data_IF_154197008223
#
_entry.id   IF_154197008223
#
_cell.length_a   1.000
_cell.length_b   1.000
_cell.length_c   1.000
_cell.angle_alpha   90.00
_cell.angle_beta   90.00
_cell.angle_gamma   90.00
#
_symmetry.space_group_name_H-M   'P 1'
#
loop_
_entity.id
_entity.type
_entity.pdbx_description
1 polymer ?
#
# COMPACT_ATOMS: atom_id res chain seq x y z
N UNK A 1 -6.95 0.42 -18.50
CA UNK A 1 -7.02 1.08 -17.70
C UNK A 1 -8.01 0.38 -16.62
N UNK A 2 -8.74 -0.16 -16.52
CA UNK A 2 -9.82 -0.55 -15.21
C UNK A 2 -9.00 -1.86 -14.64
N UNK A 3 -8.42 -2.51 -15.56
CA UNK A 3 -8.00 -3.57 -14.78
C UNK A 3 -6.77 -3.40 -13.91
N UNK A 4 -6.35 -2.04 -14.02
CA UNK A 4 -5.66 -1.87 -12.87
C UNK A 4 -6.01 -1.69 -11.35
N UNK A 5 -7.33 -1.79 -11.67
CA UNK A 5 -8.40 -1.47 -10.37
C UNK A 5 -8.28 -2.94 -9.78
N UNK A 6 -8.57 -4.69 -10.71
CA UNK A 6 -8.49 -5.43 -10.07
C UNK A 6 -6.87 -5.94 -9.48
N UNK A 7 -6.43 -5.32 -10.27
CA UNK A 7 -4.90 -5.90 -9.95
C UNK A 7 -3.96 -4.75 -9.11
N UNK A 8 -4.28 -4.06 -8.78
CA UNK A 8 -4.02 -3.09 -7.84
C UNK A 8 -3.74 -3.72 -6.16
N UNK A 9 -4.29 -4.79 -5.83
CA UNK A 9 -3.66 -5.43 -4.59
C UNK A 9 -2.43 -6.15 -4.83
N UNK A 10 -2.25 -6.21 -6.03
CA UNK A 10 -1.17 -7.54 -6.37
C UNK A 10 0.00 -6.62 -6.56
N UNK A 11 -0.10 -5.28 -7.58
CA UNK A 11 0.94 -4.23 -7.74
C UNK A 11 1.16 -3.66 -6.53
N UNK A 12 0.11 -3.91 -5.00
CA UNK A 12 0.67 -3.53 -4.05
C UNK A 12 1.56 -4.32 -3.27
N UNK A 13 1.35 -5.63 -3.26
CA UNK A 13 2.13 -6.87 -2.46
C UNK A 13 3.70 -6.75 -3.23
N UNK A 14 3.82 -6.80 -4.03
CA UNK A 14 4.71 -6.84 -5.07
C UNK A 14 5.49 -5.72 -4.40
N UNK A 15 5.03 -4.43 -4.67
CA UNK A 15 5.77 -3.40 -3.88
C UNK A 15 5.97 -3.12 -2.78
N UNK A 16 5.55 -3.96 -2.05
CA UNK A 16 5.75 -4.18 -0.61
C UNK A 16 7.00 -4.80 -0.58
N UNK A 17 6.89 -5.87 -1.34
CA UNK A 17 8.25 -6.77 -1.33
C UNK A 17 9.21 -6.24 -1.68
N UNK A 18 9.56 -5.92 -2.79
CA UNK A 18 10.42 -4.95 -3.51
C UNK A 18 11.00 -4.13 -2.41
N UNK A 19 10.35 -2.87 -1.98
CA UNK A 19 10.24 -1.48 -1.33
C UNK A 19 11.17 -2.20 -0.24
N UNK A 20 10.77 -3.30 0.39
CA UNK A 20 11.07 -2.99 2.33
C UNK A 20 12.06 -4.76 1.94
N UNK A 21 12.75 -5.63 0.49
CA UNK A 21 13.45 -6.06 0.16
C UNK A 21 13.06 -7.46 1.23
N UNK A 22 11.98 -7.78 1.69
CA UNK A 22 11.31 -8.56 2.43
C UNK A 22 12.18 -10.01 1.65
N UNK A 23 12.81 -10.62 2.83
CA UNK A 23 13.19 -12.20 1.98
C UNK A 23 12.48 -13.47 2.77
N UNK A 24 12.23 -14.52 2.21
CA UNK A 24 11.34 -15.29 2.66
C UNK A 24 9.55 -15.32 2.77
N UNK A 25 9.61 -14.03 1.90
CA UNK A 25 7.61 -13.42 1.62
C UNK A 25 7.68 -12.94 0.53
N UNK A 26 6.63 -14.02 -0.37
CA UNK A 26 6.72 -13.74 -1.77
C UNK A 26 5.10 -12.97 -1.58
N UNK A 27 5.08 -12.24 -2.90
CA UNK A 27 3.70 -11.27 -2.93
C UNK A 27 2.73 -12.00 -2.52
N UNK A 28 2.07 -13.39 -3.38
CA UNK A 28 1.45 -14.07 -3.11
C UNK A 28 1.11 -14.39 -1.77
N UNK A 29 1.86 -14.49 -0.72
CA UNK A 29 2.01 -14.81 0.77
C UNK A 29 0.93 -13.64 1.36
N UNK A 30 0.92 -12.47 1.08
CA UNK A 30 0.59 -11.61 1.97
C UNK A 30 -0.87 -11.71 1.87
N UNK A 31 -1.80 -11.81 2.35
CA UNK A 31 -3.53 -11.92 2.24
C UNK A 31 -3.74 -10.31 2.27
N UNK A 32 -4.73 -10.50 1.42
CA UNK A 32 -5.29 -8.96 1.48
C UNK A 32 -6.03 -8.61 2.78
N UNK A 33 -6.63 -9.21 3.65
CA UNK A 33 -7.27 -8.40 4.60
C UNK A 33 -6.46 -8.55 6.00
N UNK A 34 -5.49 -8.94 5.59
CA UNK A 34 -4.47 -9.35 7.17
C UNK A 34 -3.42 -7.76 7.19
N UNK A 35 -3.39 -7.49 8.86
CA UNK A 35 -2.29 -6.64 9.10
C UNK A 35 -1.47 -5.95 8.57
N UNK A 36 -1.28 -5.16 7.78
CA UNK A 36 0.64 -4.84 7.02
C UNK A 36 1.28 -4.85 8.36
N UNK A 37 1.30 -3.32 9.28
CA UNK A 37 1.62 -2.89 10.33
C UNK A 37 1.64 -4.05 11.89
N UNK A 38 2.55 -4.21 12.56
CA UNK A 38 2.70 -4.92 13.49
C UNK A 38 1.87 -6.33 13.36
N UNK A 39 1.79 -6.76 11.92
CA UNK A 39 2.22 -8.41 12.01
C UNK A 39 2.64 -9.29 12.01
N UNK A 40 2.76 -10.41 12.68
CA UNK A 40 3.67 -11.57 12.86
C UNK A 40 4.49 -12.08 11.70
N UNK A 41 3.45 -11.78 10.42
CA UNK A 41 3.68 -12.04 9.44
C UNK A 41 4.90 -11.86 8.39
N UNK A 42 4.58 -10.11 8.36
CA UNK A 42 5.25 -9.48 7.99
C UNK A 42 6.35 -8.53 8.95
N UNK A 43 5.97 -8.29 10.35
CA UNK A 43 6.94 -7.88 11.04
C UNK A 43 7.36 -6.45 10.36
N UNK A 44 6.65 -5.77 9.63
CA UNK A 44 6.59 -4.36 9.73
C UNK A 44 6.44 -3.35 10.94
N UNK A 45 7.46 -2.23 10.36
CA UNK A 45 7.25 -1.34 11.98
C UNK A 45 7.18 0.19 11.16
N UNK A 46 7.41 1.08 12.06
CA UNK A 46 7.11 2.29 11.81
C UNK A 46 7.89 2.65 10.57
N UNK A 47 9.55 2.68 10.57
CA UNK A 47 10.14 2.89 9.30
C UNK A 47 9.35 2.20 8.11
N UNK A 48 9.37 0.77 8.46
CA UNK A 48 9.05 0.25 7.17
C UNK A 48 7.63 1.21 6.48
N UNK A 49 6.67 1.18 7.81
CA UNK A 49 5.54 2.40 6.86
C UNK A 49 6.06 3.58 6.29
N UNK A 50 6.88 3.59 6.59
CA UNK A 50 7.35 5.26 5.93
C UNK A 50 7.87 4.97 4.64
N UNK A 51 8.48 3.97 4.50
CA UNK A 51 9.43 3.84 3.77
C UNK A 51 8.39 3.06 2.39
N UNK A 52 7.23 2.74 2.80
CA UNK A 52 6.06 2.06 1.87
C UNK A 52 5.20 3.15 1.31
N UNK A 53 5.11 4.42 2.28
CA UNK A 53 4.33 5.80 2.25
C UNK A 53 4.86 6.54 1.04
N UNK A 54 6.39 6.56 0.76
CA UNK A 54 6.94 7.62 0.33
C UNK A 54 6.99 6.70 -1.37
N UNK A 55 7.25 5.19 -1.69
CA UNK A 55 6.75 4.63 -2.53
C UNK A 55 5.85 4.29 -2.88
N UNK A 56 5.18 4.64 -2.28
CA UNK A 56 3.37 4.74 -2.86
C UNK A 56 3.02 5.94 -2.80
N UNK A 57 3.68 6.98 -2.71
CA UNK A 57 3.14 8.47 -3.41
C UNK A 57 3.90 8.72 -4.61
N UNK A 58 5.15 8.06 -4.47
CA UNK A 58 5.81 7.88 -6.00
C UNK A 58 5.39 7.45 -6.81
N UNK A 59 4.57 6.07 -6.69
CA UNK A 59 4.31 4.94 -7.75
C UNK A 59 2.92 5.45 -8.39
N UNK A 60 2.07 5.82 -7.40
CA UNK A 60 0.96 6.08 -7.42
C UNK A 60 0.91 8.05 -7.69
N UNK A 61 1.11 8.60 -7.53
CA UNK A 61 1.35 10.07 -7.99
C UNK A 61 0.43 10.71 -6.66
N UNK A 62 -0.13 10.42 -5.53
CA UNK A 62 -0.80 10.54 -4.73
C UNK A 62 0.02 10.97 -3.78
N UNK A 63 -0.68 11.95 -2.39
CA UNK A 63 -0.18 12.25 -1.30
C UNK A 63 -1.16 11.93 -0.11
N UNK A 64 -0.09 11.09 0.78
CA UNK A 64 -0.60 10.77 2.08
C UNK A 64 -0.39 11.66 3.34
N UNK A 65 -1.36 12.51 4.18
CA UNK A 65 -1.79 13.81 4.35
C UNK A 65 -0.60 13.60 6.18
N UNK A 66 -0.72 12.51 6.59
CA UNK A 66 -0.37 12.19 7.73
C UNK A 66 -0.43 11.02 8.41
N UNK A 67 0.61 10.77 9.60
CA UNK A 67 0.30 9.55 10.11
C UNK A 67 -0.59 8.57 10.15
N UNK A 68 -1.69 9.28 10.45
CA UNK A 68 -2.98 8.57 11.18
C UNK A 68 -3.37 8.14 9.64
N UNK A 69 -3.76 8.97 8.47
CA UNK A 69 -3.72 8.28 7.16
C UNK A 69 -2.81 7.59 6.98
N UNK A 70 -1.85 7.39 7.08
CA UNK A 70 -0.97 6.53 6.39
C UNK A 70 -1.03 5.16 7.31
N UNK A 71 -1.19 5.05 8.52
CA UNK A 71 -1.84 3.84 9.47
C UNK A 71 -3.20 2.90 8.86
N UNK A 72 -4.06 4.40 8.74
CA UNK A 72 -5.03 3.78 8.69
C UNK A 72 -5.24 3.29 7.09
N UNK A 73 -4.59 3.99 6.22
CA UNK A 73 -4.48 3.13 4.64
C UNK A 73 -3.60 1.79 4.88
N UNK A 74 -2.53 1.77 5.34
CA UNK A 74 -1.66 0.43 5.61
C UNK A 74 -2.15 -0.89 6.38
N UNK A 75 -3.78 -0.46 7.09
CA UNK A 75 -3.94 -1.34 7.71
C UNK A 75 -4.09 -3.25 7.26
N UNK A 76 -4.20 -2.61 5.98
CA UNK A 76 -4.02 -4.07 4.97
C UNK A 76 -4.32 -3.96 3.65
N UNK A 77 -3.74 -5.02 2.92
CA UNK A 77 -4.09 -4.78 1.44
C UNK A 77 -5.11 -4.34 0.62
N UNK A 78 -6.05 -4.37 1.01
CA UNK A 78 -7.48 -4.61 0.76
C UNK A 78 -7.77 -2.59 1.03
N UNK A 79 -7.10 -2.53 2.23
CA UNK A 79 -7.58 -1.18 2.79
C UNK A 79 -6.74 0.34 2.11
N UNK A 80 -5.45 -0.74 1.42
CA UNK A 80 -4.73 0.40 1.03
C UNK A 80 -5.20 0.38 -0.58
N UNK A 81 -5.12 -0.74 -0.79
CA UNK A 81 -5.99 -0.25 -2.32
C UNK A 81 -7.22 0.56 -2.81
N UNK A 82 -7.89 0.67 -1.22
CA UNK A 82 -9.26 1.47 -1.85
C UNK A 82 -8.61 2.72 -0.96
N UNK A 83 -7.90 2.81 -0.58
CA UNK A 83 -7.15 4.20 -0.19
C UNK A 83 -7.05 4.89 -1.72
N UNK A 84 -5.77 4.02 -2.05
CA UNK A 84 -5.24 4.64 -3.82
C UNK A 84 -6.13 5.03 -4.53
N UNK A 85 -7.52 3.96 -4.64
CA UNK A 85 -8.32 4.64 -5.41
C UNK A 85 -8.86 5.82 -5.17
N UNK A 86 -9.35 5.92 -3.97
CA UNK A 86 -9.92 6.65 -3.73
C UNK A 86 -9.05 8.11 -3.96
N UNK A 87 -7.85 8.34 -3.37
CA UNK A 87 -7.18 9.84 -3.54
C UNK A 87 -6.62 9.78 -4.68
N UNK A 88 -6.92 8.78 -5.72
CA UNK A 88 -6.58 8.74 -6.82
C UNK A 88 -7.29 9.27 -8.04
N UNK A 89 -8.43 8.82 -7.59
CA UNK A 89 -9.93 9.38 -8.26
C UNK A 89 -9.75 11.57 -7.93
N UNK A 90 -9.73 11.58 -6.30
CA UNK A 90 -10.11 12.73 -5.92
C UNK A 90 -9.17 13.71 -5.95
N UNK A 91 -8.02 13.24 -6.42
CA UNK A 91 -6.85 14.33 -6.79
C UNK A 91 -6.73 14.23 -8.64
N UNK A 92 -8.02 13.86 -9.29
CA UNK A 92 -7.72 14.12 -10.71
C UNK A 92 -8.08 15.13 -10.94
N UNK A 93 -7.51 16.45 -11.57
CA UNK A 93 -8.09 17.59 -11.58
C UNK A 93 -9.45 17.84 -12.37
N UNK A 94 -10.39 18.33 -12.10
CA UNK A 94 -11.85 18.69 -12.36
C UNK A 94 -11.39 18.91 -13.87
N UNK A 95 -12.42 18.65 -14.95
CA UNK A 95 -12.30 18.85 -16.17
C UNK A 95 -12.94 20.19 -15.72
#
# INVERSE_FOLDING_TARGET
MYYENDRLPIRLKHLIVDTLRLTGVRPEDIPDDEPLLGSSRLGLDSLDALELVVAIEKQFGIKIANSEEAHGSLASIACLAAFIQTRAQGDRPSP
#
